data_IF_111722847883
#
_entry.id   IF_111722847883
#
_cell.length_a   1.000
_cell.length_b   1.000
_cell.length_c   1.000
_cell.angle_alpha   90.00
_cell.angle_beta   90.00
_cell.angle_gamma   90.00
#
_symmetry.space_group_name_H-M   'P 1'
#
loop_
_entity.id
_entity.type
_entity.pdbx_description
1 polymer ?
#
# COMPACT_ATOMS: atom_id res chain seq x y z
N UNK A 1 17.54 20.36 -1.94
CA UNK A 1 16.07 20.67 -3.02
C UNK A 1 14.90 19.43 -2.25
N UNK A 2 14.00 19.87 -1.29
CA UNK A 2 13.44 19.25 -0.44
C UNK A 2 12.21 18.47 -0.81
N UNK A 3 12.21 17.17 -1.78
CA UNK A 3 11.15 16.69 -1.80
C UNK A 3 9.93 16.46 -1.58
N UNK A 4 8.68 17.16 -1.74
CA UNK A 4 7.44 17.65 -0.90
C UNK A 4 7.22 16.08 -0.87
N UNK A 5 6.83 15.65 0.59
CA UNK A 5 6.31 14.49 1.02
C UNK A 5 4.73 14.82 0.47
N UNK A 6 3.89 13.89 -0.04
CA UNK A 6 2.83 14.20 -0.35
C UNK A 6 1.88 13.75 0.61
N UNK A 7 1.80 15.06 1.13
CA UNK A 7 0.66 14.96 2.71
C UNK A 7 -0.48 14.84 2.56
N UNK A 8 -1.02 13.37 2.62
CA UNK A 8 -2.54 12.60 1.92
C UNK A 8 -3.78 13.54 2.90
N UNK A 9 -4.62 14.32 2.08
CA UNK A 9 -5.63 15.32 2.52
C UNK A 9 -6.46 14.76 3.76
N UNK A 10 -6.18 14.34 5.16
CA UNK A 10 -6.94 13.52 6.14
C UNK A 10 -8.31 14.35 6.88
N UNK A 11 -8.83 14.62 5.66
CA UNK A 11 -10.47 14.33 5.82
C UNK A 11 -11.32 13.13 6.40
N UNK A 12 -11.94 13.40 7.37
CA UNK A 12 -12.59 11.84 7.44
C UNK A 12 -12.91 11.47 6.41
N UNK A 13 -14.01 11.73 5.58
CA UNK A 13 -14.76 11.67 4.37
C UNK A 13 -13.54 10.86 3.40
N UNK A 14 -12.07 11.10 3.40
CA UNK A 14 -11.72 10.79 2.70
C UNK A 14 -10.62 9.47 2.98
N UNK A 15 -11.03 9.52 4.44
CA UNK A 15 -10.35 7.52 4.73
C UNK A 15 -11.79 6.86 4.30
N UNK A 16 -12.26 7.11 4.31
CA UNK A 16 -13.51 5.72 4.22
C UNK A 16 -13.35 5.60 2.15
N UNK A 17 -13.14 6.72 1.58
CA UNK A 17 -12.94 6.42 -0.11
C UNK A 17 -11.76 5.97 -0.29
N UNK A 18 -10.50 6.10 0.57
CA UNK A 18 -8.93 5.23 0.61
C UNK A 18 -9.50 3.61 0.86
N UNK A 19 -10.18 3.72 1.77
CA UNK A 19 -10.66 2.13 2.56
C UNK A 19 -11.19 1.61 1.79
N UNK A 20 -12.12 1.95 0.84
CA UNK A 20 -13.16 1.28 0.21
C UNK A 20 -11.83 0.99 -1.53
N UNK A 21 -11.79 2.21 -2.11
CA UNK A 21 -10.23 1.84 -2.88
C UNK A 21 -9.23 0.73 -2.52
N UNK A 22 -8.61 1.09 -1.19
CA UNK A 22 -7.95 -0.04 -1.35
C UNK A 22 -8.79 -1.70 -0.78
N UNK A 23 -9.82 -1.38 -0.47
CA UNK A 23 -10.63 -3.24 -0.19
C UNK A 23 -10.66 -3.20 -2.01
N UNK A 24 -11.29 -2.93 -3.05
CA UNK A 24 -11.33 -3.28 -4.19
C UNK A 24 -10.22 -3.71 -4.50
N UNK A 25 -9.07 -2.85 -4.75
CA UNK A 25 -7.22 -3.15 -4.91
C UNK A 25 -7.21 -4.93 -4.26
N UNK A 26 -7.45 -5.01 -2.91
CA UNK A 26 -6.69 -5.85 -2.13
C UNK A 26 -8.07 -7.44 -2.82
N UNK A 27 -9.11 -6.97 -3.27
CA UNK A 27 -9.90 -8.44 -3.88
C UNK A 27 -9.59 -8.51 -5.54
N UNK A 28 -8.69 -7.47 -5.99
CA UNK A 28 -7.70 -8.00 -7.02
C UNK A 28 -8.69 -7.18 -8.39
N UNK A 29 -9.47 -5.95 -8.18
CA UNK A 29 -9.82 -5.59 -8.99
C UNK A 29 -8.81 -4.62 -10.47
N UNK A 30 -9.21 -4.36 -11.40
CA UNK A 30 -7.94 -3.81 -12.01
C UNK A 30 -8.64 -2.52 -11.22
N UNK A 31 -7.10 -1.57 -11.73
CA UNK A 31 -7.16 -0.06 -11.35
C UNK A 31 -8.09 0.40 -12.07
N UNK A 32 -8.48 0.73 -13.29
CA UNK A 32 -9.15 1.23 -14.05
C UNK A 32 -10.58 1.44 -13.30
N UNK A 33 -10.65 -0.17 -12.83
CA UNK A 33 -12.17 -0.29 -12.63
C UNK A 33 -12.62 0.00 -11.05
N UNK A 34 -11.57 0.57 -10.60
CA UNK A 34 -11.29 1.33 -8.94
C UNK A 34 -11.70 2.41 -9.03
N UNK A 35 -10.72 3.10 -10.19
CA UNK A 35 -11.07 4.78 -10.65
C UNK A 35 -12.45 4.99 -11.41
N UNK A 36 -13.32 4.05 -11.93
CA UNK A 36 -14.74 4.32 -12.29
C UNK A 36 -15.48 3.64 -11.14
N UNK A 37 -15.70 3.13 -10.08
CA UNK A 37 -16.06 2.80 -8.85
C UNK A 37 -15.75 3.92 -8.36
N UNK A 38 -15.27 4.49 -7.60
CA UNK A 38 -14.83 6.01 -7.54
C UNK A 38 -15.25 7.56 -7.93
N UNK A 39 -15.54 7.23 -9.16
CA UNK A 39 -16.02 8.70 -10.06
C UNK A 39 -17.65 8.22 -9.88
N UNK A 40 -17.94 6.82 -10.04
CA UNK A 40 -19.74 6.53 -9.87
C UNK A 40 -19.72 7.40 -8.23
N UNK A 41 -19.14 6.76 -7.20
CA UNK A 41 -19.23 7.26 -5.93
C UNK A 41 -18.97 8.70 -5.78
N UNK A 42 -19.06 9.68 -6.78
CA UNK A 42 -19.05 11.20 -6.72
C UNK A 42 -17.55 11.82 -7.15
N UNK A 43 -16.65 10.67 -6.92
CA UNK A 43 -14.85 11.60 -6.91
C UNK A 43 -15.21 12.32 -8.28
N UNK A 44 -14.18 13.42 -8.54
CA UNK A 44 -13.69 13.84 -9.86
C UNK A 44 -12.75 12.56 -10.13
N UNK A 45 -13.11 12.39 -11.10
CA UNK A 45 -11.39 11.88 -12.31
C UNK A 45 -10.11 12.18 -11.44
N UNK A 46 -9.59 12.97 -11.43
CA UNK A 46 -8.68 13.15 -11.17
C UNK A 46 -8.50 13.18 -9.79
N UNK A 47 -9.60 12.93 -8.91
CA UNK A 47 -9.51 12.50 -7.92
C UNK A 47 -9.23 11.03 -7.12
N UNK A 48 -9.84 10.07 -7.92
CA UNK A 48 -10.32 8.93 -8.33
C UNK A 48 -9.24 8.48 -8.88
N UNK A 49 -7.86 8.93 -9.92
CA UNK A 49 -6.60 8.27 -10.29
C UNK A 49 -5.63 8.72 -9.35
N UNK A 50 -5.97 9.90 -8.54
CA UNK A 50 -4.63 9.93 -7.74
C UNK A 50 -4.94 8.86 -6.62
N UNK A 51 -5.82 8.69 -5.81
CA UNK A 51 -6.12 7.80 -4.71
C UNK A 51 -5.53 6.53 -5.33
N UNK A 52 -5.78 5.96 -6.47
CA UNK A 52 -5.18 4.59 -7.23
C UNK A 52 -4.13 4.81 -7.43
N UNK A 53 -3.39 5.80 -8.24
CA UNK A 53 -2.12 5.99 -8.29
C UNK A 53 -1.22 6.05 -6.67
N UNK A 54 -1.56 6.48 -5.91
CA UNK A 54 -1.10 6.27 -4.46
C UNK A 54 -1.14 4.99 -3.87
N UNK A 55 -2.56 4.39 -4.73
CA UNK A 55 -2.47 3.11 -3.13
C UNK A 55 -1.56 1.86 -4.28
N UNK A 56 -1.22 1.93 -5.54
CA UNK A 56 0.22 1.18 -6.49
C UNK A 56 1.73 1.88 -5.49
N UNK A 57 1.83 2.58 -5.76
CA UNK A 57 2.96 3.50 -5.31
C UNK A 57 3.00 2.84 -3.74
N UNK A 58 2.56 2.48 -2.99
CA UNK A 58 2.21 2.26 -1.21
C UNK A 58 2.22 0.84 -1.36
N UNK A 59 2.20 0.31 -2.19
CA UNK A 59 1.51 -1.31 -2.75
C UNK A 59 2.76 -1.68 -3.17
N UNK A 60 3.37 -1.26 -3.89
CA UNK A 60 4.74 -1.78 -4.50
C UNK A 60 6.24 -0.96 -3.57
N UNK A 61 6.01 -0.24 -2.65
CA UNK A 61 6.96 0.42 -1.53
C UNK A 61 6.48 -0.91 -0.49
N UNK A 62 5.54 -1.50 -0.31
CA UNK A 62 5.46 -2.36 1.05
C UNK A 62 6.05 -3.41 0.27
N UNK A 63 5.51 -3.46 -0.59
CA UNK A 63 6.62 -4.94 -1.87
C UNK A 63 8.33 -5.16 -1.22
N UNK A 64 8.56 -4.18 -1.60
CA UNK A 64 10.02 -3.48 -1.91
C UNK A 64 10.68 -3.92 -0.65
N UNK A 65 9.52 -3.72 0.63
CA UNK A 65 10.17 -3.34 1.97
C UNK A 65 10.02 -4.82 2.10
N UNK A 66 8.93 -5.31 2.42
CA UNK A 66 8.87 -6.91 2.17
C UNK A 66 10.09 -7.85 2.11
N UNK A 67 10.63 -7.72 0.59
CA UNK A 67 11.60 -8.49 -0.20
C UNK A 67 12.52 -7.99 0.66
N UNK A 68 13.01 -6.44 0.88
CA UNK A 68 14.42 -6.52 1.41
C UNK A 68 14.37 -7.35 3.34
N UNK A 69 13.29 -6.97 3.68
CA UNK A 69 13.20 -7.30 5.20
C UNK A 69 13.21 -8.94 5.53
N UNK A 70 13.04 -9.87 4.55
CA UNK A 70 12.39 -11.35 4.34
C UNK A 70 13.91 -11.84 4.18
N UNK A 71 14.97 -11.64 3.94
CA UNK A 71 16.25 -12.05 4.03
C UNK A 71 17.24 -11.87 5.46
N UNK A 72 16.56 -10.87 6.24
CA UNK A 72 17.28 -10.12 7.05
C UNK A 72 16.50 -11.29 8.47
N UNK A 73 15.08 -11.41 8.23
CA UNK A 73 14.39 -12.24 8.98
C UNK A 73 14.91 -13.70 8.76
N UNK A 74 15.27 -14.21 7.23
CA UNK A 74 15.94 -15.83 7.70
C UNK A 74 17.00 -15.71 8.24
N UNK A 75 18.07 -14.42 8.26
CA UNK A 75 19.76 -14.64 8.44
C UNK A 75 19.08 -14.90 10.49
N UNK A 76 18.03 -14.08 11.26
CA UNK A 76 18.00 -13.68 12.35
C UNK A 76 17.98 -15.60 12.59
N UNK A 77 16.46 -15.95 12.29
CA UNK A 77 16.08 -17.28 11.73
C UNK A 77 17.12 -18.46 12.54
N UNK A 78 18.03 -18.31 11.43
CA UNK A 78 18.80 -19.76 11.17
C UNK A 78 20.25 -19.18 12.37
N UNK A 79 20.48 -17.99 12.90
CA UNK A 79 21.15 -17.41 14.15
C UNK A 79 20.45 -18.35 15.35
N UNK A 80 19.17 -17.64 15.40
CA UNK A 80 18.66 -18.79 16.48
C UNK A 80 18.30 -20.08 16.51
N UNK A 81 18.21 -20.73 15.50
CA UNK A 81 18.37 -22.06 15.49
C UNK A 81 19.74 -22.54 16.01
N UNK A 82 20.64 -22.34 15.35
CA UNK A 82 22.07 -22.09 15.41
C UNK A 82 22.44 -22.31 17.37
N UNK A 83 21.81 -21.47 17.89
CA UNK A 83 22.03 -21.19 19.07
C UNK A 83 21.15 -21.88 19.89
N UNK A 84 20.05 -22.58 19.75
CA UNK A 84 19.58 -23.46 20.41
C UNK A 84 19.90 -24.92 20.17
N UNK A 85 20.10 -25.57 18.55
CA UNK A 85 21.17 -26.24 18.36
C UNK A 85 22.41 -26.66 19.53
N UNK A 86 22.89 -25.32 19.57
CA UNK A 86 24.93 -25.39 20.53
C UNK A 86 24.05 -25.89 22.11
N UNK A 87 22.75 -25.38 22.96
CA UNK A 87 22.54 -25.57 24.34
C UNK A 87 21.96 -27.36 23.86
#
# INVERSE_FOLDING_TARGET
MSEGMATIPQQPENKTVYQYAASLLRAGKKTTDIESALVADGLSQQRAKAIVKNLQHTRKASFTHYVSLHPQLHKIKNQVTRLIRRK
#
